data_IF_860277303284
#
_entry.id   IF_860277303284
#
_cell.length_a   1.000
_cell.length_b   1.000
_cell.length_c   1.000
_cell.angle_alpha   90.00
_cell.angle_beta   90.00
_cell.angle_gamma   90.00
#
_symmetry.space_group_name_H-M   'P 1'
#
loop_
_entity.id
_entity.type
_entity.pdbx_description
1 polymer ?
#
# COMPACT_ATOMS: atom_id res chain seq x y z
N UNK A 1 -12.06 27.39 -15.61
CA UNK A 1 -11.45 27.19 -15.35
C UNK A 1 -11.26 26.16 -13.98
N UNK A 2 -12.25 26.64 -13.18
CA UNK A 2 -12.23 26.31 -12.05
C UNK A 2 -12.23 24.28 -11.68
N UNK A 3 -13.16 24.24 -12.63
CA UNK A 3 -13.49 22.63 -12.61
C UNK A 3 -12.30 21.73 -12.68
N UNK A 4 -11.33 22.92 -13.25
CA UNK A 4 -9.73 21.64 -13.64
C UNK A 4 -9.15 21.67 -12.49
N UNK A 5 -8.90 23.30 -11.68
CA UNK A 5 -8.45 23.08 -10.58
C UNK A 5 -8.51 22.80 -9.35
N UNK A 6 -10.03 22.43 -9.14
CA UNK A 6 -10.48 21.56 -7.94
C UNK A 6 -10.28 20.13 -8.31
N UNK A 7 -10.30 19.59 -9.57
CA UNK A 7 -10.08 18.08 -9.67
C UNK A 7 -8.31 17.68 -9.91
N UNK A 8 -7.18 18.87 -10.02
CA UNK A 8 -5.78 18.44 -9.90
C UNK A 8 -5.62 17.78 -8.70
N UNK A 9 -6.07 18.60 -6.92
CA UNK A 9 -5.38 17.89 -5.80
C UNK A 9 -6.16 17.01 -6.00
N UNK A 10 -7.12 16.19 -6.36
CA UNK A 10 -7.55 14.99 -6.49
C UNK A 10 -7.10 13.84 -7.13
N UNK A 11 -6.46 14.06 -8.24
CA UNK A 11 -6.11 13.53 -8.83
C UNK A 11 -4.61 13.12 -8.25
N UNK A 12 -3.58 13.93 -8.21
CA UNK A 12 -2.62 14.06 -7.02
C UNK A 12 -2.59 12.88 -6.53
N UNK A 13 -3.95 13.27 -5.45
CA UNK A 13 -4.06 12.30 -4.27
C UNK A 13 -4.34 10.53 -4.46
N UNK A 14 -4.88 10.62 -5.35
CA UNK A 14 -5.06 9.29 -6.47
C UNK A 14 -4.06 8.39 -6.49
N UNK A 15 -3.34 9.36 -7.33
CA UNK A 15 -1.40 8.72 -7.92
C UNK A 15 -0.86 8.53 -7.18
N UNK A 16 -0.81 9.24 -6.00
CA UNK A 16 0.26 9.15 -4.52
C UNK A 16 -0.14 7.91 -4.47
N UNK A 17 -1.48 7.77 -3.81
CA UNK A 17 -1.93 6.27 -3.16
C UNK A 17 -1.50 5.35 -4.14
N UNK A 18 -2.12 4.89 -5.49
CA UNK A 18 -1.66 4.06 -6.05
C UNK A 18 -0.06 3.60 -6.64
N UNK A 19 1.09 4.86 -5.88
CA UNK A 19 2.17 4.43 -6.29
C UNK A 19 2.58 4.35 -4.92
N UNK A 20 1.65 4.16 -3.91
CA UNK A 20 2.06 3.59 -2.56
C UNK A 20 2.06 1.77 -2.17
N UNK A 21 0.49 1.86 -3.05
CA UNK A 21 -0.23 0.35 -3.49
C UNK A 21 0.69 0.08 -4.15
N UNK A 22 1.39 -0.06 -4.97
CA UNK A 22 2.33 -0.95 -5.86
C UNK A 22 3.67 -0.60 -5.42
N UNK A 23 4.40 0.21 -4.19
CA UNK A 23 5.18 -0.26 -3.71
C UNK A 23 5.27 -1.48 -2.39
N UNK A 24 3.85 -1.19 -1.46
CA UNK A 24 3.57 -1.86 -0.40
C UNK A 24 3.38 -3.51 -1.18
N UNK A 25 2.77 -3.73 -1.99
CA UNK A 25 2.46 -4.92 -2.43
C UNK A 25 3.71 -5.65 -3.07
N UNK A 26 4.68 -4.99 -3.72
CA UNK A 26 5.88 -5.62 -4.06
C UNK A 26 6.74 -5.95 -2.77
N UNK A 27 6.57 -5.08 -2.06
CA UNK A 27 7.53 -5.05 -0.20
C UNK A 27 6.94 -6.23 0.38
N UNK A 28 5.63 -6.49 -0.10
CA UNK A 28 4.63 -7.46 0.74
C UNK A 28 5.18 -9.18 -0.23
N UNK A 29 5.31 -8.92 -1.25
CA UNK A 29 5.71 -10.49 -1.68
C UNK A 29 7.16 -10.52 -2.05
N UNK A 30 8.18 -9.34 -1.51
CA UNK A 30 9.20 -10.03 -1.42
C UNK A 30 9.45 -10.61 0.37
N UNK A 31 8.47 -10.09 1.56
CA UNK A 31 9.05 -10.51 2.33
C UNK A 31 8.11 -12.05 2.35
N UNK A 32 7.61 -12.03 1.44
CA UNK A 32 6.71 -13.24 1.80
C UNK A 32 7.27 -14.84 1.12
N UNK A 33 8.21 -14.29 -0.17
CA UNK A 33 9.30 -14.70 -0.45
C UNK A 33 10.94 -15.33 0.48
N UNK A 34 10.77 -14.16 1.07
CA UNK A 34 11.88 -14.44 2.57
C UNK A 34 11.12 -15.44 3.75
N UNK A 35 9.73 -15.35 3.98
CA UNK A 35 9.14 -15.99 4.99
C UNK A 35 9.18 -17.36 4.44
N UNK A 36 9.14 -17.57 3.12
CA UNK A 36 8.55 -18.83 2.52
C UNK A 36 10.28 -19.87 2.40
N UNK A 37 11.46 -19.12 3.12
CA UNK A 37 12.68 -20.12 2.81
C UNK A 37 12.72 -21.21 4.30
N UNK A 38 13.28 -22.83 3.42
CA UNK A 38 13.02 -23.72 4.43
C UNK A 38 13.76 -23.71 5.33
N UNK A 39 13.73 -23.95 6.59
CA UNK A 39 14.47 -23.93 8.05
C UNK A 39 14.68 -22.59 8.56
N UNK A 40 14.24 -21.55 8.13
CA UNK A 40 13.95 -20.05 8.31
C UNK A 40 13.80 -20.02 9.97
N UNK A 41 12.42 -20.50 10.52
CA UNK A 41 11.62 -20.51 11.54
C UNK A 41 13.05 -21.43 12.70
N UNK A 42 13.63 -22.53 11.94
CA UNK A 42 14.52 -23.02 12.92
C UNK A 42 15.70 -22.91 12.92
N UNK A 43 16.51 -22.00 11.82
CA UNK A 43 17.67 -21.54 11.80
C UNK A 43 17.92 -20.39 12.79
N UNK A 44 16.66 -19.15 12.29
CA UNK A 44 17.11 -17.97 12.74
C UNK A 44 15.70 -17.50 13.25
N UNK A 45 14.90 -18.05 14.42
CA UNK A 45 13.86 -17.40 14.78
C UNK A 45 13.39 -15.73 14.56
N UNK A 46 14.42 -14.97 15.26
CA UNK A 46 14.22 -13.88 15.45
C UNK A 46 14.14 -12.84 14.50
N UNK A 47 15.06 -13.42 13.40
CA UNK A 47 14.87 -12.95 12.02
C UNK A 47 13.46 -13.66 11.65
N UNK A 48 12.81 -14.32 11.60
CA UNK A 48 11.90 -14.86 11.34
C UNK A 48 10.42 -13.78 11.70
N UNK A 49 10.80 -13.53 13.23
CA UNK A 49 9.57 -12.86 13.78
C UNK A 49 9.91 -11.27 13.46
N UNK A 50 11.05 -10.87 12.99
CA UNK A 50 11.30 -9.64 12.64
C UNK A 50 10.54 -9.58 11.18
N UNK A 51 10.99 -10.30 10.03
CA UNK A 51 9.96 -10.37 8.80
C UNK A 51 8.57 -10.17 8.82
N UNK A 52 8.29 -11.57 9.73
CA UNK A 52 6.79 -11.46 9.88
C UNK A 52 6.19 -10.49 10.44
N UNK A 53 6.35 -9.42 11.39
CA UNK A 53 6.39 -7.96 12.12
C UNK A 53 5.88 -7.28 10.93
N UNK A 54 7.06 -6.92 10.10
CA UNK A 54 7.33 -6.37 8.82
C UNK A 54 6.41 -6.26 7.97
N UNK A 55 6.29 -7.94 7.71
CA UNK A 55 5.26 -8.02 6.63
C UNK A 55 3.71 -7.57 6.99
N UNK A 56 3.39 -8.01 8.55
CA UNK A 56 2.02 -7.06 8.91
C UNK A 56 1.80 -5.72 8.60
N UNK A 57 2.77 -5.12 8.82
CA UNK A 57 2.80 -3.35 9.42
C UNK A 57 2.52 -3.11 7.62
N UNK A 58 3.15 -3.70 6.77
CA UNK A 58 3.28 -3.14 5.29
C UNK A 58 1.95 -3.78 4.72
N UNK A 59 1.24 -5.10 5.50
CA UNK A 59 -0.15 -5.09 4.81
C UNK A 59 -1.19 -4.25 5.81
N UNK A 60 -0.90 -4.11 6.77
CA UNK A 60 -2.09 -3.17 7.56
C UNK A 60 -1.85 -1.62 6.63
N UNK A 61 -0.45 -1.28 6.69
CA UNK A 61 -0.21 0.26 5.58
C UNK A 61 -0.76 -0.02 3.81
N UNK A 62 -0.93 -1.07 3.49
CA UNK A 62 -1.57 -1.54 2.25
C UNK A 62 -2.89 -1.13 2.34
N UNK A 63 -3.62 -1.51 3.06
CA UNK A 63 -5.18 -1.12 3.26
C UNK A 63 -5.26 0.26 3.65
N UNK A 64 -4.68 1.05 4.47
CA UNK A 64 -4.95 2.30 4.78
C UNK A 64 -4.76 3.18 3.39
N UNK A 65 -3.94 2.57 2.55
CA UNK A 65 -3.55 3.23 0.88
C UNK A 65 -4.61 2.64 0.24
N UNK A 66 -5.01 1.67 0.23
CA UNK A 66 -6.57 1.44 -0.57
C UNK A 66 -7.39 1.86 -0.45
N UNK A 67 -8.00 2.49 0.62
CA UNK A 67 -8.85 3.36 1.88
C UNK A 67 -8.34 4.80 1.22
N UNK A 68 -7.80 5.39 1.16
CA UNK A 68 -7.25 6.96 0.56
C UNK A 68 -7.26 6.96 -1.03
N UNK A 69 -7.41 5.94 -1.49
CA UNK A 69 -7.26 5.77 -2.95
C UNK A 69 -8.77 5.43 -3.41
N UNK A 70 -9.66 4.47 -2.68
CA UNK A 70 -10.68 4.39 -2.92
C UNK A 70 -11.64 5.77 -2.62
N UNK A 71 -11.38 6.53 -1.09
CA UNK A 71 -11.97 7.96 -1.02
C UNK A 71 -11.57 9.03 -1.89
N UNK A 72 -10.40 9.13 -2.20
CA UNK A 72 -9.75 9.69 -3.15
C UNK A 72 -10.51 10.00 -4.53
N UNK A 73 -10.70 8.60 -5.06
CA UNK A 73 -11.22 8.25 -6.45
C UNK A 73 -12.65 8.79 -6.38
N UNK A 74 -13.71 8.66 -4.92
CA UNK A 74 -14.61 9.10 -4.81
C UNK A 74 -15.34 10.46 -5.33
N UNK A 75 -14.07 10.82 -4.45
CA UNK A 75 -14.40 12.35 -4.22
C UNK A 75 -14.06 13.27 -5.79
N UNK A 76 -13.29 12.49 -6.54
CA UNK A 76 -13.02 12.98 -7.98
C UNK A 76 -14.24 12.38 -8.68
N UNK A 77 -14.76 11.62 -8.71
CA UNK A 77 -16.05 11.19 -9.29
C UNK A 77 -17.27 12.08 -9.20
N UNK A 78 -17.31 12.33 -7.89
CA UNK A 78 -18.60 13.31 -7.67
C UNK A 78 -17.93 14.25 -7.79
N UNK A 79 -17.14 15.17 -8.14
CA UNK A 79 -16.54 16.71 -8.19
C UNK A 79 -16.89 16.26 -10.09
N UNK A 80 -16.66 15.81 -10.79
CA UNK A 80 -16.70 15.11 -11.77
C UNK A 80 -18.12 15.16 -12.37
N UNK A 81 -18.69 14.58 -11.26
CA UNK A 81 -20.60 14.71 -11.64
C UNK A 81 -20.94 16.37 -11.79
#
# INVERSE_FOLDING_TARGET
ADRRAALAPLRKRITEAEAVIKRLTADIAGLDVALAQPDLFARDPAKAAGLAKDRSERAAALVRAEEEWLAASSDYESAMA
#
